data_IF_733366485909
#
_entry.id   IF_733366485909
#
_cell.length_a   1.000
_cell.length_b   1.000
_cell.length_c   1.000
_cell.angle_alpha   90.00
_cell.angle_beta   90.00
_cell.angle_gamma   90.00
#
_symmetry.space_group_name_H-M   'P 1'
#
loop_
_entity.id
_entity.type
_entity.pdbx_description
1 polymer ?
#
# COMPACT_ATOMS: atom_id res chain seq x y z
N UNK A 1 -72.24 32.95 21.92
CA UNK A 1 -71.28 32.63 21.50
C UNK A 1 -71.88 30.96 21.01
N UNK A 2 -72.01 30.77 19.52
CA UNK A 2 -71.02 30.57 18.48
C UNK A 2 -70.20 28.94 19.26
N UNK A 3 -69.83 28.48 18.23
CA UNK A 3 -70.44 28.13 17.04
C UNK A 3 -70.57 26.24 17.12
N UNK A 4 -71.79 25.68 15.75
CA UNK A 4 -70.95 24.69 15.00
C UNK A 4 -70.90 22.85 15.81
N UNK A 5 -71.57 21.92 16.02
CA UNK A 5 -71.54 20.83 16.19
C UNK A 5 -71.58 20.14 14.21
N UNK A 6 -70.78 19.66 13.69
CA UNK A 6 -71.01 19.09 12.22
C UNK A 6 -70.66 17.91 11.83
N UNK A 7 -71.76 17.59 11.58
CA UNK A 7 -72.00 16.10 11.43
C UNK A 7 -71.46 15.32 10.22
N UNK A 8 -71.32 14.10 10.69
CA UNK A 8 -70.77 13.33 9.66
C UNK A 8 -71.23 12.90 7.96
N UNK A 9 -70.17 12.78 6.93
CA UNK A 9 -70.68 11.74 5.66
C UNK A 9 -69.53 11.26 5.65
N UNK A 10 -69.49 9.96 5.64
CA UNK A 10 -68.82 9.18 4.92
C UNK A 10 -69.42 9.18 3.57
N UNK A 11 -68.11 9.19 2.11
CA UNK A 11 -68.55 8.50 0.72
C UNK A 11 -67.86 7.10 0.44
N UNK A 12 -68.77 6.70 -0.20
CA UNK A 12 -68.53 5.17 -0.53
C UNK A 12 -67.28 4.59 -1.24
N UNK A 13 -67.25 3.56 -0.95
CA UNK A 13 -65.86 2.62 -1.82
C UNK A 13 -66.93 2.04 -2.81
N UNK A 14 -66.23 2.22 -4.22
CA UNK A 14 -66.54 1.34 -5.06
C UNK A 14 -65.34 0.36 -5.54
N UNK A 15 -66.07 -1.11 -5.64
CA UNK A 15 -65.12 -2.42 -6.37
C UNK A 15 -65.12 -2.37 -7.67
N UNK A 16 -64.30 -2.56 -8.20
CA UNK A 16 -63.77 -3.40 -9.55
C UNK A 16 -62.58 -4.02 -9.70
N UNK A 17 -63.06 -5.41 -10.24
CA UNK A 17 -62.91 -6.52 -11.27
C UNK A 17 -61.16 -6.62 -11.02
N UNK A 18 -61.03 -7.89 -10.33
CA UNK A 18 -60.19 -8.96 -10.73
C UNK A 18 -60.79 -9.47 -12.14
N UNK A 19 -59.38 -9.85 -12.99
CA UNK A 19 -59.92 -10.53 -13.99
C UNK A 19 -58.10 -10.23 -14.97
N UNK A 20 -57.46 -11.10 -15.69
CA UNK A 20 -56.94 -12.68 -15.35
C UNK A 20 -55.54 -12.85 -15.95
N UNK A 21 -55.15 -13.81 -15.11
CA UNK A 21 -53.72 -14.17 -15.88
C UNK A 21 -53.88 -15.18 -16.99
N UNK A 22 -53.71 -14.60 -18.21
CA UNK A 22 -53.61 -15.65 -19.32
C UNK A 22 -52.11 -14.85 -20.62
N UNK A 23 -51.31 -15.11 -20.26
CA UNK A 23 -50.38 -14.52 -21.58
C UNK A 23 -48.86 -15.63 -21.14
N UNK A 24 -49.00 -16.65 -20.86
CA UNK A 24 -47.59 -17.47 -20.46
C UNK A 24 -47.69 -18.26 -21.69
N UNK A 25 -47.13 -18.38 -22.76
CA UNK A 25 -47.19 -19.10 -23.59
C UNK A 25 -47.12 -18.60 -25.16
N UNK A 26 -45.67 -18.22 -25.75
CA UNK A 26 -45.49 -18.87 -26.97
C UNK A 26 -44.18 -18.31 -27.39
N UNK A 27 -43.23 -18.82 -28.54
CA UNK A 27 -42.92 -18.33 -29.65
C UNK A 27 -41.78 -17.09 -29.49
N UNK A 28 -40.76 -17.98 -29.48
CA UNK A 28 -39.09 -16.62 -29.92
C UNK A 28 -39.65 -16.07 -31.33
N UNK A 29 -39.68 -14.45 -30.99
CA UNK A 29 -38.95 -14.03 -32.18
C UNK A 29 -38.76 -12.45 -31.47
N UNK A 30 -37.29 -12.23 -32.34
CA UNK A 30 -36.52 -11.42 -31.93
C UNK A 30 -37.26 -9.82 -32.09
N UNK A 31 -36.82 -9.11 -30.62
CA UNK A 31 -36.89 -7.80 -30.50
C UNK A 31 -35.78 -7.11 -31.39
N UNK A 32 -36.17 -6.19 -32.12
CA UNK A 32 -35.38 -5.47 -32.69
C UNK A 32 -34.26 -4.79 -32.07
N UNK A 33 -32.87 -4.95 -32.75
CA UNK A 33 -31.58 -4.66 -31.65
C UNK A 33 -31.98 -3.07 -31.41
N UNK A 34 -31.56 -2.95 -29.84
CA UNK A 34 -32.18 -1.72 -29.38
C UNK A 34 -31.33 -0.36 -29.72
N UNK A 35 -31.65 0.73 -30.08
CA UNK A 35 -30.51 1.83 -30.94
C UNK A 35 -28.98 1.66 -29.98
N UNK A 36 -29.01 1.55 -28.59
CA UNK A 36 -27.69 1.87 -28.23
C UNK A 36 -26.90 0.42 -28.39
N UNK A 37 -27.55 -0.73 -28.90
CA UNK A 37 -26.46 -1.57 -29.53
C UNK A 37 -26.06 -1.46 -30.77
N UNK A 38 -26.00 -0.83 -31.65
CA UNK A 38 -25.24 0.25 -32.85
C UNK A 38 -24.62 1.03 -32.58
N UNK A 39 -24.60 1.87 -31.63
CA UNK A 39 -23.58 3.24 -30.91
C UNK A 39 -22.46 2.39 -30.71
N UNK A 40 -22.12 1.19 -30.31
CA UNK A 40 -20.62 0.42 -29.53
C UNK A 40 -19.78 0.11 -30.78
N UNK A 41 -19.30 1.50 -31.59
CA UNK A 41 -18.27 0.91 -32.45
C UNK A 41 -17.05 1.10 -31.30
N UNK A 42 -16.11 0.28 -32.03
CA UNK A 42 -14.64 0.08 -31.49
C UNK A 42 -13.91 1.08 -30.97
N UNK A 43 -14.08 1.44 -29.55
CA UNK A 43 -13.70 3.04 -28.70
C UNK A 43 -12.02 2.85 -29.43
N UNK A 44 -11.46 3.94 -29.61
CA UNK A 44 -10.02 4.22 -29.45
C UNK A 44 -9.79 4.27 -28.47
N UNK A 45 -8.49 3.55 -28.34
CA UNK A 45 -7.85 3.39 -26.78
C UNK A 45 -7.41 4.50 -26.45
N UNK A 46 -7.79 5.07 -25.56
CA UNK A 46 -6.99 6.30 -25.26
C UNK A 46 -5.67 5.87 -24.87
N UNK A 47 -4.95 6.68 -25.25
CA UNK A 47 -3.38 6.45 -24.89
C UNK A 47 -3.07 7.24 -23.61
N UNK A 48 -2.69 6.84 -22.92
CA UNK A 48 -1.87 6.48 -21.68
C UNK A 48 -1.22 8.03 -21.55
N UNK A 49 -1.56 8.90 -21.08
CA UNK A 49 -1.30 10.49 -20.69
C UNK A 49 -0.06 10.42 -19.68
N UNK A 50 0.07 9.63 -19.20
CA UNK A 50 0.84 9.96 -17.38
C UNK A 50 2.46 8.98 -17.52
N UNK A 51 2.89 8.82 -18.71
CA UNK A 51 4.74 8.54 -18.76
C UNK A 51 5.23 10.33 -18.71
N UNK A 52 4.65 10.78 -18.02
CA UNK A 52 5.58 12.40 -18.29
C UNK A 52 6.68 12.53 -16.58
N UNK A 53 6.42 12.03 -15.72
CA UNK A 53 6.72 12.28 -14.75
C UNK A 53 7.92 11.63 -14.78
N UNK A 54 8.13 10.49 -15.02
CA UNK A 54 9.76 10.13 -15.10
C UNK A 54 11.23 10.40 -15.77
N UNK A 55 10.49 11.25 -16.94
CA UNK A 55 11.71 12.39 -17.72
C UNK A 55 12.99 13.10 -17.05
N UNK A 56 12.06 13.81 -16.05
CA UNK A 56 13.00 14.64 -15.15
C UNK A 56 13.92 13.42 -14.07
N UNK A 57 12.87 12.49 -13.33
CA UNK A 57 13.68 11.41 -12.59
C UNK A 57 14.84 10.90 -13.37
N UNK A 58 14.71 10.08 -14.50
CA UNK A 58 15.57 9.54 -15.70
C UNK A 58 16.56 10.48 -15.72
N UNK A 59 16.57 11.31 -16.42
CA UNK A 59 18.00 12.36 -16.65
C UNK A 59 18.47 12.69 -15.50
N UNK A 60 18.02 13.01 -14.02
CA UNK A 60 18.82 13.43 -13.05
C UNK A 60 19.60 11.48 -12.64
N UNK A 61 19.04 10.33 -12.79
CA UNK A 61 19.48 9.18 -12.45
C UNK A 61 20.78 9.48 -13.34
N UNK A 62 20.51 9.32 -14.41
CA UNK A 62 21.61 9.53 -15.89
C UNK A 62 22.73 10.61 -15.48
N UNK A 63 22.44 11.46 -15.18
CA UNK A 63 23.63 12.20 -14.66
C UNK A 63 23.85 12.04 -13.27
N UNK A 64 23.67 11.30 -12.55
CA UNK A 64 23.71 11.04 -11.10
C UNK A 64 25.47 9.99 -11.42
N UNK A 65 24.68 8.72 -12.75
CA UNK A 65 25.68 7.81 -12.97
C UNK A 65 26.94 7.91 -13.49
N UNK A 66 26.36 9.13 -14.43
CA UNK A 66 27.65 9.32 -15.21
C UNK A 66 28.87 10.40 -14.63
N UNK A 67 28.73 11.24 -13.21
CA UNK A 67 29.62 11.64 -12.24
C UNK A 67 30.31 11.05 -11.53
N UNK A 68 29.31 9.66 -11.15
CA UNK A 68 30.55 8.76 -10.43
C UNK A 68 31.26 7.70 -11.37
N UNK A 69 30.81 7.61 -12.66
CA UNK A 69 31.59 6.77 -13.49
C UNK A 69 33.09 8.36 -13.67
N UNK A 70 32.40 9.38 -14.16
CA UNK A 70 34.37 10.24 -14.17
C UNK A 70 34.50 10.38 -12.51
N UNK A 71 34.15 10.68 -11.67
CA UNK A 71 34.87 10.58 -10.17
C UNK A 71 36.08 9.07 -10.34
N UNK A 72 35.38 7.89 -10.95
CA UNK A 72 35.91 6.70 -10.39
C UNK A 72 36.97 7.05 -11.76
N UNK A 73 36.93 7.45 -12.42
CA UNK A 73 38.19 7.02 -13.51
C UNK A 73 39.22 8.08 -13.20
N UNK A 74 38.83 9.26 -12.75
CA UNK A 74 39.77 10.29 -12.29
C UNK A 74 40.59 9.90 -11.37
N UNK A 75 40.03 8.88 -9.81
CA UNK A 75 40.44 8.30 -8.88
C UNK A 75 41.88 7.35 -9.69
N UNK A 76 41.39 6.56 -10.44
CA UNK A 76 42.30 5.76 -11.37
C UNK A 76 42.85 5.95 -11.89
N UNK A 77 42.92 6.94 -12.40
CA UNK A 77 43.68 8.14 -13.74
C UNK A 77 45.20 8.78 -12.37
N UNK A 78 44.36 8.98 -11.16
CA UNK A 78 45.55 9.51 -10.16
C UNK A 78 46.48 8.59 -9.63
N UNK A 79 45.73 7.22 -9.24
CA UNK A 79 46.39 6.09 -8.40
C UNK A 79 47.41 6.08 -9.49
N UNK A 80 46.96 5.44 -10.87
CA UNK A 80 48.23 5.21 -11.80
C UNK A 80 49.37 5.74 -11.93
N UNK A 81 49.09 7.64 -11.83
CA UNK A 81 49.75 8.74 -11.72
C UNK A 81 50.67 8.46 -10.72
N UNK A 82 50.25 8.31 -9.37
CA UNK A 82 51.33 7.95 -8.37
C UNK A 82 51.96 6.71 -8.37
N UNK A 83 52.20 5.66 -8.47
CA UNK A 83 53.00 4.71 -9.05
C UNK A 83 54.25 5.54 -10.20
N UNK A 84 53.92 5.84 -11.15
CA UNK A 84 55.35 6.04 -11.82
C UNK A 84 56.13 7.56 -11.70
N UNK A 85 55.56 8.52 -10.17
CA UNK A 85 56.27 8.95 -9.40
C UNK A 85 57.23 8.61 -8.30
N UNK A 86 56.59 7.23 -8.12
CA UNK A 86 57.42 6.50 -7.27
C UNK A 86 59.17 5.77 -7.61
N UNK A 87 59.10 5.85 -9.15
CA UNK A 87 60.17 4.98 -9.46
C UNK A 87 61.16 5.98 -9.98
N UNK A 88 61.35 7.50 -9.51
CA UNK A 88 62.21 8.18 -9.59
C UNK A 88 63.08 8.88 -8.72
N UNK A 89 63.11 8.32 -7.52
CA UNK A 89 64.55 8.63 -6.88
C UNK A 89 65.39 7.87 -5.95
N UNK A 90 66.31 6.81 -6.30
CA UNK A 90 67.23 6.39 -5.30
C UNK A 90 68.69 6.97 -6.68
N UNK A 91 69.72 6.71 -5.46
CA UNK A 91 70.92 7.53 -5.69
C UNK A 91 72.01 8.34 -4.53
N UNK A 92 72.30 8.06 -3.85
CA UNK A 92 73.28 8.65 -2.60
C UNK A 92 74.28 8.26 -0.98
N UNK A 93 74.92 7.04 -1.77
CA UNK A 93 76.36 6.81 -0.99
C UNK A 93 76.22 7.04 0.23
N UNK A 94 77.07 6.15 1.34
CA UNK A 94 77.71 6.77 2.04
C UNK A 94 78.00 6.15 3.71
N UNK A 95 78.20 4.95 3.98
CA UNK A 95 79.23 4.51 4.74
C UNK A 95 78.69 4.62 6.26
N UNK A 96 78.97 3.44 7.27
CA UNK A 96 79.87 3.09 8.15
C UNK A 96 80.94 3.86 9.02
N UNK A 97 81.00 3.30 10.05
CA UNK A 97 80.71 2.49 11.45
C UNK A 97 80.55 2.44 12.65
N UNK A 98 80.52 1.52 13.73
CA UNK A 98 80.74 1.68 15.14
C UNK A 98 79.54 1.68 16.21
N UNK A 99 79.56 1.03 17.28
CA UNK A 99 80.34 -0.24 17.79
C UNK A 99 80.25 -0.66 19.32
N UNK A 100 80.62 -2.33 19.82
CA UNK A 100 80.36 -2.81 20.79
C UNK A 100 78.84 -3.53 21.25
N UNK A 101 78.68 -4.64 21.32
CA UNK A 101 78.99 -5.90 22.25
C UNK A 101 79.08 -6.14 23.53
N UNK A 102 78.37 -7.03 24.12
CA UNK A 102 78.38 -8.16 25.11
C UNK A 102 77.42 -9.15 25.43
N UNK A 103 77.68 -9.94 25.42
CA UNK A 103 76.73 -11.39 25.99
C UNK A 103 76.96 -11.36 27.70
N UNK A 104 76.96 -12.73 28.33
CA UNK A 104 75.75 -13.94 28.74
C UNK A 104 75.29 -13.42 30.25
N UNK A 105 74.50 -14.58 30.77
CA UNK A 105 74.04 -15.54 30.78
C UNK A 105 72.69 -16.36 31.95
N UNK A 106 72.10 -17.51 30.84
CA UNK A 106 71.78 -18.80 31.53
C UNK A 106 70.53 -18.81 32.44
N UNK A 107 69.56 -19.13 32.43
CA UNK A 107 69.68 -21.11 31.71
C UNK A 107 68.38 -21.72 31.83
N UNK A 108 68.28 -23.17 30.78
CA UNK A 108 67.50 -23.93 30.32
C UNK A 108 66.91 -24.03 29.57
N UNK A 109 67.57 -25.98 29.35
CA UNK A 109 66.95 -26.15 27.97
C UNK A 109 67.04 -27.84 27.87
N UNK A 110 66.40 -28.95 27.32
CA UNK A 110 65.63 -28.81 26.57
C UNK A 110 65.29 -30.52 26.90
N UNK A 111 64.82 -31.39 26.01
CA UNK A 111 63.98 -31.07 24.72
C UNK A 111 62.50 -32.13 24.12
N UNK A 112 61.81 -31.79 23.32
CA UNK A 112 61.17 -33.00 22.96
C UNK A 112 60.48 -32.71 21.21
N UNK A 113 60.86 -33.30 20.19
CA UNK A 113 60.55 -33.37 18.76
C UNK A 113 60.21 -32.67 18.19
N UNK A 114 60.10 -32.52 16.05
CA UNK A 114 59.56 -31.54 15.87
C UNK A 114 58.24 -31.33 15.22
N UNK A 115 58.41 -30.24 14.56
CA UNK A 115 56.94 -29.45 13.46
C UNK A 115 56.48 -30.28 12.82
N UNK A 116 55.13 -30.23 12.70
CA UNK A 116 54.55 -30.44 11.45
C UNK A 116 53.34 -28.98 11.06
N UNK A 117 53.69 -28.68 10.27
CA UNK A 117 53.13 -27.61 9.59
C UNK A 117 51.48 -27.05 9.09
N UNK A 118 51.31 -25.99 9.88
CA UNK A 118 49.52 -25.66 10.55
C UNK A 118 49.35 -24.96 8.96
N UNK A 119 49.05 -25.35 7.79
CA UNK A 119 49.07 -24.70 6.77
C UNK A 119 47.49 -24.31 6.60
N UNK A 120 47.33 -22.66 7.34
CA UNK A 120 46.22 -22.12 6.98
C UNK A 120 45.80 -21.18 6.21
N UNK A 121 45.52 -21.71 5.09
CA UNK A 121 44.57 -21.38 3.75
C UNK A 121 43.40 -20.10 4.55
N UNK A 122 43.84 -19.37 4.19
CA UNK A 122 42.72 -18.23 4.71
C UNK A 122 40.85 -18.76 3.76
N UNK A 123 39.91 -18.94 4.66
CA UNK A 123 38.83 -19.00 3.98
C UNK A 123 38.29 -17.75 4.95
N UNK A 124 37.97 -16.22 3.56
CA UNK A 124 37.64 -14.92 4.08
C UNK A 124 36.56 -14.75 2.99
N UNK A 125 36.17 -13.88 2.87
CA UNK A 125 34.77 -13.16 2.55
C UNK A 125 33.97 -14.68 1.27
N UNK A 126 33.01 -14.98 1.99
CA UNK A 126 31.86 -15.65 0.76
C UNK A 126 30.56 -15.83 1.97
N UNK A 127 30.45 -14.64 2.83
CA UNK A 127 28.99 -14.82 3.63
C UNK A 127 27.89 -13.96 3.40
N UNK A 128 28.03 -12.84 2.57
CA UNK A 128 27.46 -11.41 2.45
C UNK A 128 25.94 -12.12 1.83
N UNK A 129 25.93 -13.54 1.45
CA UNK A 129 24.48 -13.64 0.98
C UNK A 129 23.41 -14.26 1.89
N UNK A 130 23.99 -15.03 2.70
CA UNK A 130 22.99 -15.66 3.67
C UNK A 130 22.65 -14.93 4.53
N UNK A 131 23.63 -13.75 4.88
CA UNK A 131 23.58 -12.72 6.07
C UNK A 131 22.15 -11.60 5.61
N UNK A 132 22.38 -11.10 4.73
CA UNK A 132 21.69 -10.20 3.43
C UNK A 132 19.88 -10.90 3.40
N UNK A 133 19.67 -12.29 3.39
CA UNK A 133 18.35 -12.80 2.87
C UNK A 133 18.19 -13.18 4.66
N UNK A 134 18.07 -13.47 5.77
CA UNK A 134 18.39 -12.91 7.31
C UNK A 134 17.85 -11.74 7.39
N UNK A 135 18.25 -11.02 7.31
CA UNK A 135 18.09 -9.70 7.21
C UNK A 135 16.54 -9.23 6.92
N UNK A 136 16.87 -8.92 5.61
CA UNK A 136 15.49 -9.22 4.91
C UNK A 136 14.10 -9.92 5.25
N UNK A 137 14.32 -11.59 5.91
CA UNK A 137 13.30 -11.98 6.37
C UNK A 137 12.75 -11.73 8.21
N UNK A 138 14.27 -10.90 8.48
CA UNK A 138 13.41 -10.13 9.86
C UNK A 138 12.82 -9.04 9.70
N UNK A 139 13.05 -8.02 8.83
CA UNK A 139 12.62 -6.86 8.66
C UNK A 139 11.10 -7.06 7.83
N UNK A 140 10.93 -8.22 7.23
CA UNK A 140 9.74 -8.65 6.58
C UNK A 140 8.55 -9.21 7.98
N UNK A 141 9.15 -9.64 8.78
CA UNK A 141 8.25 -10.11 9.92
C UNK A 141 7.83 -8.95 10.87
N UNK A 142 8.89 -7.85 11.52
CA UNK A 142 9.04 -6.85 11.75
C UNK A 142 7.74 -5.65 11.83
N UNK A 143 7.56 -5.61 10.30
CA UNK A 143 6.78 -5.06 9.53
C UNK A 143 5.06 -4.73 10.20
N UNK A 144 4.52 -3.73 9.77
CA UNK A 144 3.61 -3.91 10.94
C UNK A 144 2.30 -3.99 10.08
N UNK A 145 1.06 -4.64 10.94
CA UNK A 145 0.29 -5.33 9.83
C UNK A 145 -0.02 -4.70 8.93
N UNK A 146 -0.38 -3.49 8.50
CA UNK A 146 -1.23 -2.94 7.43
C UNK A 146 0.16 -2.19 6.25
N UNK A 147 1.67 -2.55 6.84
CA UNK A 147 2.43 -2.69 5.60
C UNK A 147 2.51 -3.95 4.58
N UNK A 148 2.20 -4.95 4.89
CA UNK A 148 1.99 -5.73 4.08
C UNK A 148 0.97 -6.00 3.08
N UNK A 149 1.20 -6.97 2.00
CA UNK A 149 -0.18 -6.39 0.82
C UNK A 149 -1.20 -6.60 1.00
N UNK A 150 -1.19 -7.66 1.59
CA UNK A 150 -2.58 -8.95 2.21
C UNK A 150 -2.99 -8.52 3.52
N UNK A 151 -4.40 -8.05 3.66
CA UNK A 151 -4.92 -7.58 4.94
C UNK A 151 -4.57 -8.85 6.03
N UNK A 152 -4.53 -8.42 7.73
CA UNK A 152 -4.42 -9.32 8.35
C UNK A 152 -5.73 -10.09 9.04
N UNK A 153 -5.37 -11.31 9.04
CA UNK A 153 -6.88 -12.56 9.10
C UNK A 153 -7.34 -11.79 10.60
N UNK A 154 -6.95 -10.87 11.36
CA UNK A 154 -7.53 -10.72 12.58
C UNK A 154 -9.32 -10.93 13.05
N UNK A 155 -9.77 -10.01 11.60
CA UNK A 155 -11.35 -10.01 11.23
C UNK A 155 -11.62 -10.32 10.22
N UNK A 156 -13.08 -10.69 10.31
CA UNK A 156 -14.12 -10.83 9.33
C UNK A 156 -14.92 -10.53 9.39
N UNK A 157 -15.27 -9.62 8.60
CA UNK A 157 -16.93 -8.86 8.23
C UNK A 157 -17.53 -9.80 7.86
N UNK A 158 -18.92 -9.45 8.18
CA UNK A 158 -20.31 -10.12 8.23
C UNK A 158 -21.24 -9.47 7.03
N UNK A 159 -21.03 -8.12 7.11
CA UNK A 159 -22.47 -7.40 6.67
C UNK A 159 -22.00 -6.41 6.37
N UNK A 160 -22.10 -5.49 5.33
CA UNK A 160 -22.02 -3.83 4.78
C UNK A 160 -23.32 -2.77 4.82
N UNK A 161 -23.79 -2.39 5.78
CA UNK A 161 -24.63 -1.30 5.18
C UNK A 161 -23.79 -0.02 4.58
N UNK A 162 -24.44 0.36 3.37
CA UNK A 162 -23.51 1.47 2.24
C UNK A 162 -24.38 2.42 1.91
N UNK A 163 -24.56 3.61 2.63
CA UNK A 163 -25.20 4.81 1.82
C UNK A 163 -24.63 5.92 1.46
N UNK A 164 -25.13 6.35 0.21
CA UNK A 164 -24.22 7.18 -0.87
C UNK A 164 -25.14 7.84 -1.53
N UNK A 165 -24.38 9.37 -1.36
CA UNK A 165 -24.38 10.77 -1.92
C UNK A 165 -24.20 10.86 -2.45
N UNK A 166 -24.82 11.19 -4.28
CA UNK A 166 -24.28 11.70 -5.26
C UNK A 166 -24.99 13.01 -5.74
N UNK A 167 -23.64 13.99 -6.21
CA UNK A 167 -23.58 15.40 -6.37
C UNK A 167 -23.43 15.19 -7.68
N UNK A 168 -23.77 15.75 -9.10
CA UNK A 168 -23.19 15.39 -10.15
C UNK A 168 -23.20 17.49 -10.46
N UNK A 169 -23.30 18.43 -9.75
CA UNK A 169 -22.55 19.49 -9.79
C UNK A 169 -21.79 20.27 -9.81
N UNK A 170 -20.76 19.08 -8.62
CA UNK A 170 -19.65 19.28 -8.20
C UNK A 170 -18.75 17.97 -8.70
N UNK A 171 -19.34 16.50 -9.16
CA UNK A 171 -18.94 15.35 -9.00
C UNK A 171 -18.42 15.13 -7.97
N UNK A 172 -18.80 15.44 -6.68
CA UNK A 172 -18.33 14.70 -5.48
C UNK A 172 -19.68 13.27 -5.18
N UNK A 173 -19.10 12.51 -4.17
CA UNK A 173 -20.12 11.50 -3.37
C UNK A 173 -19.65 11.95 -1.98
N UNK A 174 -20.20 11.50 -1.03
CA UNK A 174 -20.37 11.61 0.49
C UNK A 174 -21.41 10.07 0.61
N UNK A 175 -20.27 9.37 1.76
CA UNK A 175 -21.39 8.17 2.18
C UNK A 175 -20.90 8.03 3.47
N UNK A 176 -21.73 7.16 4.07
CA UNK A 176 -21.48 6.07 5.11
C UNK A 176 -21.48 4.27 4.63
N UNK A 177 -20.44 3.93 5.87
CA UNK A 177 -20.25 2.83 5.57
C UNK A 177 -20.38 2.01 7.35
N UNK A 178 -21.26 1.22 6.79
CA UNK A 178 -21.41 0.71 8.75
C UNK A 178 -20.81 -1.03 8.57
N UNK A 179 -19.58 -1.56 8.56
CA UNK A 179 -19.22 -2.63 8.84
C UNK A 179 -19.10 -3.76 10.11
N UNK A 180 -20.32 -4.57 9.93
CA UNK A 180 -20.04 -5.43 11.02
C UNK A 180 -19.08 -6.27 11.25
N UNK A 181 -18.12 -6.91 11.75
CA UNK A 181 -16.85 -7.43 11.77
C UNK A 181 -17.00 -8.83 13.42
N UNK A 182 -16.69 -9.42 13.11
CA UNK A 182 -16.33 -10.62 13.99
C UNK A 182 -14.91 -10.54 14.25
N UNK A 183 -14.16 -10.92 15.51
CA UNK A 183 -13.17 -10.83 15.78
C UNK A 183 -12.85 -12.61 15.96
N UNK A 184 -11.60 -12.46 14.83
CA UNK A 184 -11.34 -14.30 14.96
C UNK A 184 -10.30 -14.07 15.71
N UNK A 185 -8.87 -13.23 16.21
CA UNK A 185 -8.01 -12.85 16.81
C UNK A 185 -7.89 -11.54 17.73
N UNK A 186 -7.88 -11.55 19.20
CA UNK A 186 -7.47 -10.14 19.69
C UNK A 186 -6.37 -9.06 19.18
N UNK A 187 -7.39 -8.08 18.42
CA UNK A 187 -6.28 -7.30 18.10
C UNK A 187 -6.70 -5.50 18.56
N UNK A 188 -5.69 -4.70 18.51
CA UNK A 188 -6.06 -3.55 18.50
C UNK A 188 -6.17 -2.11 17.50
N UNK A 189 -6.52 -3.14 16.27
CA UNK A 189 -6.16 -2.02 15.01
C UNK A 189 -7.34 -3.07 13.87
N UNK A 190 -7.78 -2.24 13.79
CA UNK A 190 -8.97 -2.62 12.49
C UNK A 190 -8.27 -1.62 10.80
N UNK A 191 -8.10 -2.83 9.88
CA UNK A 191 -7.17 -2.49 8.58
C UNK A 191 -8.14 -3.07 7.43
N UNK A 192 -8.66 -1.94 6.91
CA UNK A 192 -9.31 -1.98 5.61
C UNK A 192 -8.48 -1.13 4.64
N UNK A 193 -9.19 -1.51 3.20
CA UNK A 193 -8.64 -1.29 1.94
C UNK A 193 -9.49 0.38 1.54
N UNK A 194 -8.56 1.34 1.73
CA UNK A 194 -9.14 2.66 1.17
C UNK A 194 -8.54 3.77 0.42
N UNK A 195 -8.75 3.88 -0.82
CA UNK A 195 -7.80 4.73 -1.36
C UNK A 195 -8.62 5.98 -2.45
N UNK A 196 -8.03 7.30 -2.02
CA UNK A 196 -8.26 8.06 -3.23
C UNK A 196 -9.64 9.00 -2.80
N UNK A 197 -9.87 8.56 -1.14
CA UNK A 197 -11.11 9.28 -0.68
C UNK A 197 -10.59 10.05 0.81
N UNK A 198 -11.46 11.26 1.15
CA UNK A 198 -10.87 11.60 2.75
C UNK A 198 -12.28 11.16 3.90
N UNK A 199 -11.68 10.71 4.92
CA UNK A 199 -12.33 10.34 5.71
C UNK A 199 -12.68 11.40 6.72
N UNK A 200 -13.83 11.21 7.04
CA UNK A 200 -14.80 13.24 8.06
C UNK A 200 -14.66 11.85 9.31
N UNK A 201 -15.24 11.13 9.43
CA UNK A 201 -15.08 10.22 11.01
C UNK A 201 -15.32 8.95 11.01
N UNK A 202 -14.76 7.69 11.74
CA UNK A 202 -14.90 6.72 12.32
C UNK A 202 -15.08 6.65 13.72
N UNK A 203 -16.26 5.34 13.86
CA UNK A 203 -16.36 5.00 15.50
C UNK A 203 -16.41 3.42 15.26
N UNK A 204 -16.09 2.80 16.75
CA UNK A 204 -16.04 1.73 16.94
C UNK A 204 -17.57 1.41 17.73
N UNK A 205 -18.17 0.53 17.59
CA UNK A 205 -19.03 0.01 18.73
C UNK A 205 -19.32 -1.52 19.26
N UNK A 206 -19.46 -1.83 19.93
CA UNK A 206 -19.95 -3.48 20.27
C UNK A 206 -21.41 -3.60 19.90
N UNK A 207 -21.55 -4.79 19.68
CA UNK A 207 -23.17 -4.87 19.00
C UNK A 207 -23.83 -5.11 20.55
N UNK A 208 -23.13 -5.89 21.18
CA UNK A 208 -24.10 -6.46 22.90
C UNK A 208 -23.83 -5.24 24.11
N UNK A 209 -22.74 -4.07 23.91
CA UNK A 209 -22.83 -3.42 24.76
C UNK A 209 -23.49 -1.69 24.53
N UNK A 210 -24.32 -0.77 24.88
CA UNK A 210 -24.64 0.46 25.05
C UNK A 210 -23.25 1.11 25.19
N UNK A 211 -21.69 0.57 24.96
CA UNK A 211 -20.25 1.76 24.85
C UNK A 211 -19.38 1.45 23.81
N UNK A 212 -19.18 2.64 23.46
CA UNK A 212 -18.26 2.33 22.55
C UNK A 212 -16.94 2.29 22.61
N UNK A 213 -15.98 1.79 21.34
CA UNK A 213 -14.92 1.52 21.43
C UNK A 213 -14.27 2.38 20.89
N UNK A 214 -13.00 2.95 22.20
CA UNK A 214 -12.42 4.39 21.90
C UNK A 214 -11.65 4.18 20.37
N UNK A 215 -11.31 5.35 19.67
CA UNK A 215 -10.40 5.28 18.76
C UNK A 215 -9.46 5.69 19.17
N UNK A 216 -8.17 5.55 19.31
CA UNK A 216 -6.40 6.42 19.56
C UNK A 216 -6.74 7.33 18.75
N UNK A 217 -6.34 6.73 17.08
CA UNK A 217 -6.00 7.30 16.00
C UNK A 217 -6.58 6.45 14.91
N UNK A 218 -6.81 7.18 13.96
CA UNK A 218 -6.69 6.76 12.28
C UNK A 218 -5.94 7.59 11.46
N UNK A 219 -5.53 6.39 10.35
CA UNK A 219 -4.82 7.39 9.47
C UNK A 219 -4.52 6.58 8.23
N UNK A 220 -4.57 7.18 7.22
CA UNK A 220 -4.55 6.49 5.44
C UNK A 220 -3.02 6.29 5.57
N UNK A 221 -2.83 4.83 4.62
CA UNK A 221 -1.40 4.29 4.28
C UNK A 221 -0.91 3.99 3.14
N UNK A 222 -0.96 4.96 1.88
CA UNK A 222 -0.96 5.01 0.87
C UNK A 222 -0.59 3.73 0.66
N UNK A 223 1.12 3.56 0.69
CA UNK A 223 1.77 2.23 0.03
C UNK A 223 1.25 0.84 0.18
N UNK A 224 0.20 0.69 0.40
CA UNK A 224 -0.30 -0.51 0.44
C UNK A 224 -1.92 -0.38 0.15
N UNK A 225 -2.62 0.84 -0.08
CA UNK A 225 -3.63 1.83 0.07
C UNK A 225 -4.63 0.76 0.79
N UNK A 226 -4.21 1.47 2.19
CA UNK A 226 -5.27 0.86 3.44
C UNK A 226 -5.36 2.11 4.55
N UNK A 227 -6.35 1.80 4.88
CA UNK A 227 -6.91 2.84 6.36
C UNK A 227 -6.92 2.35 7.39
N UNK A 228 -6.39 2.88 8.54
CA UNK A 228 -6.13 2.01 9.82
C UNK A 228 -6.57 2.59 10.90
N UNK A 229 -7.78 1.88 11.51
CA UNK A 229 -7.78 2.24 12.71
C UNK A 229 -6.99 1.53 14.34
N UNK A 230 -6.36 2.59 14.58
CA UNK A 230 -6.21 1.93 16.55
C UNK A 230 -6.91 2.35 17.40
N UNK A 231 -7.23 1.19 18.38
CA UNK A 231 -7.80 1.40 19.59
C UNK A 231 -7.28 1.87 20.72
N UNK A 232 -8.18 2.08 21.70
CA UNK A 232 -7.31 2.39 23.45
C UNK A 232 -7.64 0.71 24.00
N UNK A 233 -8.37 0.00 23.23
CA UNK A 233 -8.44 -1.42 24.12
C UNK A 233 -8.35 -2.37 23.20
N UNK A 234 -7.98 -3.40 23.11
CA UNK A 234 -8.21 -4.66 22.13
C UNK A 234 -9.88 -5.43 21.93
N UNK A 235 -9.80 -5.59 20.55
CA UNK A 235 -11.20 -5.93 20.25
C UNK A 235 -11.14 -7.68 20.88
N UNK A 236 -12.06 -8.00 21.29
CA UNK A 236 -12.11 -9.45 21.95
C UNK A 236 -13.30 -10.87 20.67
N UNK A 237 -12.07 -12.06 20.78
CA UNK A 237 -12.47 -12.83 20.26
C UNK A 237 -13.84 -13.27 20.26
N UNK A 238 -14.56 -13.66 18.76
CA UNK A 238 -15.97 -14.32 19.38
C UNK A 238 -17.08 -13.12 19.99
N UNK A 239 -16.67 -11.94 19.67
CA UNK A 239 -17.57 -10.68 19.85
C UNK A 239 -17.62 -10.08 18.64
N UNK A 240 -18.87 -9.27 18.24
CA UNK A 240 -18.96 -8.96 16.86
C UNK A 240 -19.33 -7.31 17.21
N UNK A 241 -18.52 -6.46 16.52
CA UNK A 241 -18.37 -5.05 16.47
C UNK A 241 -18.89 -4.53 15.39
N UNK A 242 -19.21 -3.13 15.39
CA UNK A 242 -20.15 -2.04 14.18
C UNK A 242 -18.95 -0.99 14.10
N UNK A 243 -17.95 -0.89 12.93
CA UNK A 243 -17.54 0.02 12.57
C UNK A 243 -18.04 0.69 11.49
N UNK A 244 -18.76 1.80 11.75
CA UNK A 244 -18.97 3.20 11.21
C UNK A 244 -17.57 3.97 10.34
N UNK A 245 -18.10 4.15 9.55
CA UNK A 245 -16.72 5.07 8.80
C UNK A 245 -17.62 6.02 7.81
N UNK A 246 -17.68 7.45 8.20
CA UNK A 246 -18.37 8.70 7.59
C UNK A 246 -17.20 9.43 6.64
N UNK A 247 -17.22 9.47 5.38
CA UNK A 247 -16.30 9.87 3.68
C UNK A 247 -16.95 10.83 2.98
N UNK A 248 -15.94 11.17 2.20
CA UNK A 248 -15.90 11.76 0.88
C UNK A 248 -15.04 11.45 0.12
N UNK A 249 -15.27 12.14 -1.58
CA UNK A 249 -14.40 11.48 -2.70
C UNK A 249 -15.51 12.44 -3.39
N UNK A 250 -14.13 12.37 -4.52
CA UNK A 250 -14.55 12.94 -5.99
C UNK A 250 -15.16 11.63 -7.05
N UNK A 251 -15.51 11.75 -7.97
CA UNK A 251 -16.73 11.24 -8.96
C UNK A 251 -15.50 10.89 -9.63
N UNK A 252 -14.58 9.52 -10.16
CA UNK A 252 -13.44 9.75 -11.27
C UNK A 252 -13.95 10.04 -12.80
N UNK A 253 -12.92 10.20 -13.39
CA UNK A 253 -13.22 10.09 -15.00
C UNK A 253 -12.29 9.34 -15.29
N UNK A 254 -12.11 8.08 -14.83
CA UNK A 254 -11.03 6.94 -14.93
C UNK A 254 -12.07 5.77 -14.48
N UNK A 255 -11.65 4.46 -15.61
CA UNK A 255 -12.78 3.53 -15.25
C UNK A 255 -12.67 2.59 -14.14
N UNK A 256 -12.53 3.11 -13.25
CA UNK A 256 -12.11 2.48 -11.74
C UNK A 256 -12.81 3.24 -11.10
N UNK A 257 -13.46 2.46 -10.04
CA UNK A 257 -13.94 2.89 -8.36
C UNK A 257 -15.27 3.20 -8.79
N UNK A 258 -15.93 4.46 -7.93
CA UNK A 258 -16.99 5.12 -8.48
C UNK A 258 -16.39 6.49 -9.63
N UNK A 259 -17.07 6.08 -10.86
CA UNK A 259 -16.80 6.55 -11.93
C UNK A 259 -17.88 7.26 -12.47
N UNK A 260 -18.05 8.51 -13.45
CA UNK A 260 -18.49 8.85 -14.28
C UNK A 260 -18.72 8.90 -15.44
N UNK A 261 -19.62 8.96 -16.32
CA UNK A 261 -19.80 8.33 -18.21
C UNK A 261 -20.54 9.49 -18.32
N UNK A 262 -20.62 9.94 -20.05
CA UNK A 262 -21.49 10.88 -20.38
C UNK A 262 -21.58 10.54 -22.06
N UNK A 263 -22.90 10.76 -22.34
CA UNK A 263 -23.60 10.43 -23.43
C UNK A 263 -24.24 12.29 -24.12
N UNK A 264 -24.23 11.88 -25.58
CA UNK A 264 -24.78 13.50 -26.12
C UNK A 264 -26.24 12.58 -26.53
N UNK A 265 -27.21 13.89 -26.13
CA UNK A 265 -28.90 13.39 -26.43
C UNK A 265 -29.10 15.14 -26.78
N UNK A 266 -29.41 15.38 -28.31
CA UNK A 266 -29.92 16.05 -28.92
C UNK A 266 -28.65 17.49 -29.09
N UNK A 267 -27.67 16.89 -29.40
CA UNK A 267 -26.64 17.89 -29.38
C UNK A 267 -25.98 18.26 -28.04
N UNK A 268 -26.55 17.88 -27.10
CA UNK A 268 -26.12 18.25 -25.41
C UNK A 268 -25.38 16.95 -24.73
N UNK A 269 -24.33 17.68 -24.41
CA UNK A 269 -23.53 16.70 -24.05
C UNK A 269 -24.38 16.27 -22.49
N UNK A 270 -25.07 15.26 -21.51
CA UNK A 270 -25.38 14.97 -20.36
C UNK A 270 -24.10 13.82 -19.54
#
# INVERSE_FOLDING_TARGET
MALEEKREKRSPVTPMMIEEEAALRNGSRGLPPAPWAEAAGPRPRTTERHIAVHKRLVLGFAVSILALLAVTMIAVLLSVRFEECGAAADGGNGSLPGAAARQPPGAGQPPGRPEEQEEARGAEAAVPAEEEEEEEWQRRREQPPWARARLPGHLRPLHYNLMLSIFMENFTFSGEVNVQLEVLNTSRYVVLHAHRMHIEAVRVAEDKLAGGVQVARSFLYPQTQVFVVVLNRSLEVQRSYNLKIIYNALIENELLGFFRSSYVLHGERR
#
